data_IF_907649289507
#
_entry.id   IF_907649289507
#
_cell.length_a   1.000
_cell.length_b   1.000
_cell.length_c   1.000
_cell.angle_alpha   90.00
_cell.angle_beta   90.00
_cell.angle_gamma   90.00
#
_symmetry.space_group_name_H-M   'P 1'
#
loop_
_entity.id
_entity.type
_entity.pdbx_description
1 polymer ?
#
# COMPACT_ATOMS: atom_id res chain seq x y z
N UNK A 1 -11.92 -23.90 52.04
CA UNK A 1 -13.05 -23.52 51.09
C UNK A 1 -12.51 -22.01 50.46
N UNK A 2 -12.28 -21.18 51.18
CA UNK A 2 -11.49 -19.47 50.90
C UNK A 2 -10.75 -19.68 49.89
N UNK A 3 -9.28 -20.46 50.15
CA UNK A 3 -8.51 -20.35 49.19
C UNK A 3 -8.37 -20.85 48.12
N UNK A 4 -9.60 -21.61 47.36
CA UNK A 4 -9.75 -22.35 45.96
C UNK A 4 -10.79 -21.26 45.80
N UNK A 5 -11.73 -20.18 45.96
CA UNK A 5 -12.07 -19.02 45.18
C UNK A 5 -11.41 -17.88 45.20
N UNK A 6 -9.90 -17.28 45.96
CA UNK A 6 -9.48 -16.80 45.58
C UNK A 6 -7.98 -16.99 44.58
N UNK A 7 -7.66 -18.12 44.39
CA UNK A 7 -6.98 -18.87 43.19
C UNK A 7 -7.97 -18.74 41.55
N UNK A 8 -9.07 -19.04 42.43
CA UNK A 8 -9.96 -18.93 40.54
C UNK A 8 -10.32 -17.59 40.13
N UNK A 9 -10.63 -16.59 41.23
CA UNK A 9 -10.49 -15.03 40.88
C UNK A 9 -9.08 -14.38 39.89
N UNK A 10 -7.78 -15.47 40.72
CA UNK A 10 -6.43 -14.59 40.14
C UNK A 10 -6.54 -15.01 38.82
N UNK A 11 -7.04 -16.33 38.41
CA UNK A 11 -6.85 -17.10 37.09
C UNK A 11 -7.38 -16.39 36.01
N UNK A 12 -8.95 -16.01 36.53
CA UNK A 12 -10.01 -15.25 35.54
C UNK A 12 -9.38 -14.22 35.36
N UNK A 13 -8.63 -13.32 36.44
CA UNK A 13 -8.23 -12.02 36.22
C UNK A 13 -6.97 -12.20 35.46
N UNK A 14 -6.00 -12.94 35.55
CA UNK A 14 -5.15 -13.16 34.54
C UNK A 14 -5.12 -13.71 32.98
N UNK A 15 -6.26 -14.35 32.89
CA UNK A 15 -6.98 -14.96 31.33
C UNK A 15 -7.31 -13.38 31.24
N UNK A 16 -8.24 -12.55 31.86
CA UNK A 16 -8.80 -11.79 31.19
C UNK A 16 -7.73 -10.21 30.79
N UNK A 17 -6.64 -10.81 31.34
CA UNK A 17 -5.50 -9.64 30.90
C UNK A 17 -5.01 -10.32 29.81
N UNK A 18 -4.50 -11.11 29.28
CA UNK A 18 -4.17 -12.01 28.09
C UNK A 18 -4.78 -11.69 27.35
N UNK A 19 -6.37 -11.82 27.12
CA UNK A 19 -7.76 -11.84 26.04
C UNK A 19 -7.68 -9.93 26.10
N UNK A 20 -7.27 -9.52 27.18
CA UNK A 20 -7.01 -7.86 26.55
C UNK A 20 -5.81 -7.28 26.12
N UNK A 21 -4.60 -7.92 26.30
CA UNK A 21 -3.39 -7.64 25.59
C UNK A 21 -3.63 -8.11 24.29
N UNK A 22 -4.14 -9.32 23.71
CA UNK A 22 -4.82 -9.61 22.13
C UNK A 22 -5.37 -8.67 21.57
N UNK A 23 -6.69 -8.58 22.21
CA UNK A 23 -7.24 -7.53 21.62
C UNK A 23 -6.56 -6.47 21.33
N UNK A 24 -5.85 -5.86 22.39
CA UNK A 24 -4.83 -4.90 21.57
C UNK A 24 -3.96 -4.90 20.71
N UNK A 25 -3.31 -6.01 20.51
CA UNK A 25 -2.09 -6.62 19.71
C UNK A 25 -2.94 -6.37 18.31
N UNK A 26 -4.53 -6.97 18.35
CA UNK A 26 -5.21 -7.47 16.99
C UNK A 26 -5.67 -6.16 16.24
N UNK A 27 -5.66 -5.01 17.31
CA UNK A 27 -6.39 -3.68 16.62
C UNK A 27 -5.06 -2.63 16.53
N UNK A 28 -4.05 -3.02 17.15
CA UNK A 28 -2.46 -2.37 16.66
C UNK A 28 -2.12 -3.42 15.25
N UNK A 29 -2.40 -4.30 15.03
CA UNK A 29 -2.19 -5.03 13.58
C UNK A 29 -3.22 -4.55 12.32
N UNK A 30 -4.34 -4.65 12.77
CA UNK A 30 -5.29 -4.07 11.97
C UNK A 30 -5.38 -2.59 11.58
N UNK A 31 -4.75 -1.49 12.42
CA UNK A 31 -4.59 -0.23 12.08
C UNK A 31 -3.41 -0.34 11.10
N UNK A 32 -2.56 -0.35 11.72
CA UNK A 32 -0.95 -0.79 10.81
C UNK A 32 -1.28 -1.08 9.02
N UNK A 33 -1.76 -2.39 9.10
CA UNK A 33 -2.17 -2.80 7.84
C UNK A 33 -3.32 -1.73 7.11
N UNK A 34 -3.98 -1.14 7.65
CA UNK A 34 -4.84 -0.30 6.95
C UNK A 34 -4.15 1.14 6.50
N UNK A 35 -3.12 1.47 7.39
CA UNK A 35 -2.39 2.87 7.01
C UNK A 35 -1.17 1.78 6.10
N UNK A 36 -0.96 0.51 6.14
CA UNK A 36 -0.11 0.11 4.51
C UNK A 36 -1.19 0.31 3.54
N UNK A 37 -1.96 -0.55 3.74
CA UNK A 37 -2.94 -0.06 2.47
C UNK A 37 -3.60 1.42 1.52
N UNK A 38 -3.75 2.26 2.74
CA UNK A 38 -3.91 3.76 2.19
C UNK A 38 -2.73 4.72 1.77
N UNK A 39 -1.37 4.03 2.00
CA UNK A 39 -0.49 4.39 1.90
C UNK A 39 0.07 3.77 0.31
N UNK A 40 0.10 2.72 0.01
CA UNK A 40 0.18 2.20 -1.14
C UNK A 40 -0.72 3.14 -2.00
N UNK A 41 -2.20 3.17 -2.15
CA UNK A 41 -3.11 3.43 -2.53
C UNK A 41 -2.84 5.14 -3.16
N UNK A 42 -1.93 5.87 -2.07
CA UNK A 42 -1.86 6.92 -2.57
C UNK A 42 -0.30 7.36 -2.89
N UNK A 43 0.20 6.40 -2.84
CA UNK A 43 1.97 6.50 -3.93
C UNK A 43 1.45 6.17 -4.56
N UNK A 44 0.60 5.18 -5.49
CA UNK A 44 0.06 4.34 -6.74
C UNK A 44 -0.56 5.59 -7.52
N UNK A 45 -1.74 6.35 -7.20
CA UNK A 45 -2.10 7.84 -7.10
C UNK A 45 -1.23 8.81 -7.95
N UNK A 46 -0.28 9.03 -6.54
CA UNK A 46 0.60 10.12 -6.76
C UNK A 46 1.57 9.79 -8.20
N UNK A 47 1.34 8.55 -8.46
CA UNK A 47 2.39 8.15 -9.73
C UNK A 47 1.65 8.93 -11.18
N UNK A 48 0.50 8.11 -10.86
CA UNK A 48 -0.51 8.81 -11.92
C UNK A 48 -0.44 10.30 -12.00
N UNK A 49 -0.67 10.84 -10.89
CA UNK A 49 -0.61 12.49 -10.88
C UNK A 49 1.02 12.82 -11.43
N UNK A 50 1.82 12.13 -10.82
CA UNK A 50 3.65 12.95 -11.51
C UNK A 50 3.75 12.72 -12.92
N UNK A 51 3.24 11.57 -13.52
CA UNK A 51 3.08 11.29 -14.72
C UNK A 51 2.38 12.34 -15.70
N UNK A 52 1.39 13.40 -15.00
CA UNK A 52 0.46 13.95 -15.78
C UNK A 52 -0.40 13.59 -16.37
N UNK A 53 -0.93 11.93 -16.14
CA UNK A 53 -2.50 11.70 -16.79
C UNK A 53 -3.33 12.48 -16.25
N UNK A 54 -3.13 12.92 -14.90
CA UNK A 54 -4.91 13.39 -14.62
C UNK A 54 -5.24 14.98 -15.39
N UNK A 55 -3.90 15.56 -15.39
CA UNK A 55 -4.10 16.91 -16.70
C UNK A 55 -4.54 16.92 -18.01
N UNK A 56 -3.53 15.52 -18.08
CA UNK A 56 -3.55 15.46 -20.09
C UNK A 56 -5.47 15.03 -19.62
N UNK A 57 -5.79 14.06 -19.27
CA UNK A 57 -7.03 13.49 -19.53
C UNK A 57 -8.13 14.20 -18.55
N UNK A 58 -7.74 15.15 -18.23
CA UNK A 58 -8.81 15.72 -17.37
C UNK A 58 -9.67 14.82 -16.54
N UNK A 59 -9.49 13.95 -15.59
CA UNK A 59 -9.77 13.51 -14.74
C UNK A 59 -10.79 12.52 -15.66
N UNK A 60 -11.02 11.95 -16.50
CA UNK A 60 -11.35 11.07 -16.78
C UNK A 60 -11.08 9.87 -16.67
N UNK A 61 -11.55 9.38 -15.32
CA UNK A 61 -11.44 7.50 -15.18
C UNK A 61 -11.71 6.70 -15.79
N UNK A 62 -12.94 6.48 -17.10
CA UNK A 62 -12.69 5.56 -17.77
C UNK A 62 -11.81 5.98 -18.88
N UNK A 63 -11.56 6.56 -19.44
CA UNK A 63 -10.65 6.75 -20.07
C UNK A 63 -8.84 6.45 -19.58
N UNK A 64 -8.89 6.87 -18.02
CA UNK A 64 -7.40 6.38 -17.32
C UNK A 64 -7.36 5.26 -17.33
N UNK A 65 -8.59 4.27 -17.25
CA UNK A 65 -8.52 2.70 -16.40
C UNK A 65 -8.75 2.17 -17.92
N UNK A 66 -9.26 2.86 -19.08
CA UNK A 66 -8.83 2.20 -20.49
C UNK A 66 -7.11 1.92 -20.63
N UNK A 67 -6.65 3.07 -20.42
CA UNK A 67 -4.85 3.20 -20.63
C UNK A 67 -4.68 2.61 -19.66
N UNK A 68 -4.59 2.60 -18.58
CA UNK A 68 -4.14 1.05 -18.13
C UNK A 68 -4.60 -0.29 -18.47
N UNK A 69 -5.73 -0.80 -18.44
CA UNK A 69 -5.88 -1.90 -18.96
C UNK A 69 -5.36 -2.44 -20.43
N UNK A 70 -5.12 -1.50 -21.47
CA UNK A 70 -4.18 -1.26 -22.63
C UNK A 70 -2.73 -1.88 -22.23
N UNK A 71 -2.23 -1.23 -20.74
CA UNK A 71 -0.78 -1.49 -20.52
C UNK A 71 -0.74 -2.91 -19.86
N UNK A 72 -2.00 -3.19 -19.17
CA UNK A 72 -1.68 -4.58 -18.87
C UNK A 72 -2.01 -5.60 -19.80
N UNK A 73 -2.56 -5.41 -20.69
CA UNK A 73 -2.83 -6.56 -21.87
C UNK A 73 -0.87 -6.77 -22.64
N UNK A 74 -0.87 -5.19 -22.99
CA UNK A 74 0.78 -5.23 -23.51
C UNK A 74 1.68 -6.11 -22.68
N UNK A 75 1.93 -6.21 -21.41
CA UNK A 75 2.64 -7.02 -20.62
C UNK A 75 2.64 -8.32 -20.35
N UNK A 76 1.21 -8.75 -20.69
CA UNK A 76 0.61 -10.06 -20.55
C UNK A 76 1.04 -11.02 -22.00
N UNK A 77 1.20 -10.30 -23.07
CA UNK A 77 1.62 -10.80 -24.28
C UNK A 77 2.93 -11.26 -24.33
N UNK A 78 3.18 -11.61 -25.26
CA UNK A 78 4.47 -12.38 -25.73
C UNK A 78 5.52 -11.15 -25.58
N UNK A 79 5.50 -10.14 -25.91
CA UNK A 79 6.47 -9.05 -26.19
C UNK A 79 6.54 -8.77 -24.56
N UNK A 80 5.91 -8.76 -23.68
CA UNK A 80 5.37 -8.02 -22.31
C UNK A 80 7.29 -7.97 -21.63
N UNK A 81 8.06 -9.24 -21.73
CA UNK A 81 9.31 -9.12 -21.09
C UNK A 81 10.33 -8.20 -21.64
N UNK A 82 10.37 -7.90 -22.46
CA UNK A 82 10.88 -6.45 -23.33
C UNK A 82 10.13 -5.16 -23.05
N UNK A 83 9.05 -5.20 -22.97
CA UNK A 83 7.72 -3.59 -22.29
C UNK A 83 8.45 -3.52 -21.12
N UNK A 84 8.17 -4.52 -20.15
CA UNK A 84 8.66 -4.52 -18.64
C UNK A 84 10.11 -3.54 -18.44
N UNK A 85 11.14 -4.46 -19.50
CA UNK A 85 12.16 -4.25 -19.43
C UNK A 85 12.32 -2.04 -19.67
N UNK A 86 12.18 -1.87 -21.15
CA UNK A 86 12.06 -0.62 -21.54
C UNK A 86 11.57 -0.02 -20.56
N UNK A 87 10.15 -0.39 -20.36
CA UNK A 87 8.94 1.03 -19.30
C UNK A 87 10.09 1.11 -18.07
N UNK A 88 10.80 -0.25 -17.17
CA UNK A 88 11.65 0.39 -16.05
C UNK A 88 12.36 1.20 -16.27
N UNK A 89 13.18 0.87 -17.25
CA UNK A 89 14.35 1.62 -17.69
C UNK A 89 14.08 3.07 -17.68
N UNK A 90 13.11 3.59 -18.48
CA UNK A 90 12.47 4.85 -18.74
C UNK A 90 11.88 5.65 -17.46
N UNK A 91 10.89 4.87 -17.00
CA UNK A 91 10.85 5.78 -14.95
C UNK A 91 11.82 5.48 -14.15
N UNK A 92 12.85 4.41 -14.65
CA UNK A 92 14.34 4.69 -13.37
C UNK A 92 14.61 6.43 -14.38
N UNK A 93 15.14 6.80 -15.52
CA UNK A 93 15.81 7.56 -15.65
C UNK A 93 14.38 8.96 -15.57
N UNK A 94 13.49 8.93 -15.97
CA UNK A 94 12.83 10.05 -15.02
C UNK A 94 12.79 10.45 -13.87
N UNK A 95 12.98 9.62 -13.13
CA UNK A 95 12.76 9.40 -11.26
C UNK A 95 14.26 9.94 -11.54
N UNK A 96 15.46 9.53 -11.45
CA UNK A 96 16.82 10.44 -11.57
C UNK A 96 16.95 11.69 -11.96
N UNK A 97 16.43 12.36 -13.11
CA UNK A 97 16.33 13.27 -13.89
C UNK A 97 15.74 14.50 -12.72
N UNK A 98 14.34 13.88 -12.08
CA UNK A 98 13.54 14.65 -11.11
C UNK A 98 14.44 14.77 -9.69
N UNK A 99 15.68 14.02 -9.75
CA UNK A 99 16.05 13.94 -8.54
C UNK A 99 17.55 15.03 -8.60
N UNK A 100 17.68 14.98 -9.60
CA UNK A 100 19.08 15.75 -10.02
C UNK A 100 18.51 17.44 -10.48
N UNK A 101 17.11 17.50 -10.62
CA UNK A 101 16.60 19.14 -10.69
C UNK A 101 16.25 19.60 -9.36
N UNK A 102 16.02 18.63 -8.14
CA UNK A 102 15.52 19.09 -6.91
C UNK A 102 16.81 19.32 -5.70
N UNK A 103 18.08 18.47 -6.37
CA UNK A 103 19.28 18.28 -5.63
C UNK A 103 20.35 20.02 -6.18
N UNK A 104 19.75 20.33 -7.21
CA UNK A 104 20.22 21.38 -7.86
C UNK A 104 19.48 23.22 -7.53
N UNK A 105 18.71 22.36 -6.94
CA UNK A 105 17.32 23.98 -6.22
C UNK A 105 17.52 23.86 -4.76
#
# INVERSE_FOLDING_TARGET
>A
MAATTAALKRNRAARNRLQAARARHDRQDWQMDRRKRTRQLIELGGLVKKAGIVEITGDDRTLIFGALLWIADRLEGDQGEHARKVWRDWGRAAFEIEAKEKAGK
#
